data_IF_494585358624
#
_entry.id   IF_494585358624
#
_cell.length_a   1.000
_cell.length_b   1.000
_cell.length_c   1.000
_cell.angle_alpha   90.00
_cell.angle_beta   90.00
_cell.angle_gamma   90.00
#
_symmetry.space_group_name_H-M   'P 1'
#
loop_
_entity.id
_entity.type
_entity.pdbx_description
1 polymer ?
#
# COMPACT_ATOMS: atom_id res chain seq x y z
N UNK A 1 -31.69 -7.37 38.78
CA UNK A 1 -31.60 -5.76 38.40
C UNK A 1 -30.52 -6.24 37.51
N UNK A 2 -30.78 -6.65 36.14
CA UNK A 2 -29.67 -6.70 35.19
C UNK A 2 -29.69 -4.88 34.12
N UNK A 3 -28.45 -4.66 33.87
CA UNK A 3 -28.18 -3.28 33.12
C UNK A 3 -28.14 -3.93 32.31
N UNK A 4 -28.72 -3.71 31.08
CA UNK A 4 -28.42 -3.57 29.81
C UNK A 4 -27.20 -2.29 29.07
N UNK A 5 -26.52 -2.12 28.24
CA UNK A 5 -25.40 -1.37 27.51
C UNK A 5 -25.04 -1.72 26.08
N UNK A 6 -26.19 -0.77 25.06
CA UNK A 6 -25.78 -1.07 23.80
C UNK A 6 -27.06 -1.46 22.90
N UNK A 7 -27.94 -0.55 22.61
CA UNK A 7 -28.59 -1.16 21.06
C UNK A 7 -27.91 -0.58 19.56
N UNK A 8 -27.73 -1.10 18.78
CA UNK A 8 -27.06 -1.08 17.49
C UNK A 8 -27.95 -1.30 16.48
N UNK A 9 -28.82 -0.24 16.20
CA UNK A 9 -29.58 -0.34 15.31
C UNK A 9 -29.11 0.45 13.82
N UNK A 10 -28.94 -0.33 12.73
CA UNK A 10 -28.83 -0.06 11.04
C UNK A 10 -30.12 -0.20 10.17
N UNK A 11 -29.79 1.42 9.71
CA UNK A 11 -30.78 1.31 8.97
C UNK A 11 -30.88 1.51 7.73
N UNK A 12 -31.09 0.47 6.70
CA UNK A 12 -30.76 0.58 5.24
C UNK A 12 -32.30 0.37 4.94
N UNK A 13 -32.30 1.60 4.22
CA UNK A 13 -33.66 1.87 2.81
C UNK A 13 -35.33 1.57 3.07
N UNK A 14 -35.68 2.17 4.28
CA UNK A 14 -36.96 1.87 4.52
C UNK A 14 -37.88 0.83 4.78
N UNK A 15 -37.12 -0.29 4.96
CA UNK A 15 -38.00 -1.18 5.88
C UNK A 15 -37.14 -2.04 6.94
N UNK A 16 -38.06 -1.95 8.02
CA UNK A 16 -37.23 -2.22 9.16
C UNK A 16 -37.25 -4.22 9.55
N UNK A 17 -35.79 -4.75 9.52
CA UNK A 17 -36.19 -6.06 9.66
C UNK A 17 -35.43 -6.05 11.46
N UNK A 18 -36.82 -7.06 12.03
CA UNK A 18 -36.53 -7.15 13.43
C UNK A 18 -34.97 -7.04 14.42
N UNK A 19 -35.29 -6.45 15.51
CA UNK A 19 -34.44 -6.64 16.79
C UNK A 19 -34.05 -7.76 16.95
N UNK A 20 -32.87 -8.20 17.21
CA UNK A 20 -32.16 -9.82 18.43
C UNK A 20 -31.48 -8.70 18.84
N UNK A 21 -32.08 -9.08 20.34
CA UNK A 21 -30.72 -8.88 21.57
C UNK A 21 -30.77 -10.66 22.04
N UNK A 22 -29.27 -10.44 22.29
CA UNK A 22 -28.66 -11.60 22.68
C UNK A 22 -28.55 -11.49 24.07
N UNK A 23 -28.51 -12.03 25.51
CA UNK A 23 -28.21 -12.55 26.21
C UNK A 23 -27.02 -12.76 26.20
N UNK A 24 -26.06 -12.87 27.66
CA UNK A 24 -24.58 -13.34 27.32
C UNK A 24 -24.76 -14.57 27.75
N UNK A 25 -25.78 -15.34 28.16
CA UNK A 25 -26.44 -17.22 27.84
C UNK A 25 -26.80 -17.52 27.17
N UNK A 26 -27.11 -17.31 25.81
CA UNK A 26 -27.18 -17.49 24.82
C UNK A 26 -28.58 -17.43 24.26
N UNK A 27 -29.33 -17.35 25.07
CA UNK A 27 -30.85 -17.04 24.49
C UNK A 27 -31.30 -15.88 23.85
N UNK A 28 -31.99 -16.00 22.84
CA UNK A 28 -32.61 -14.50 22.15
C UNK A 28 -34.21 -14.91 22.26
N UNK A 29 -34.60 -13.69 22.44
CA UNK A 29 -36.22 -13.84 22.10
C UNK A 29 -36.21 -12.28 21.20
N UNK A 30 -37.28 -12.22 20.44
CA UNK A 30 -37.65 -11.16 19.57
C UNK A 30 -38.96 -10.76 20.15
N UNK A 31 -38.97 -8.94 20.49
CA UNK A 31 -40.11 -8.40 21.10
C UNK A 31 -40.31 -7.20 20.06
N UNK A 32 -41.75 -7.32 19.39
CA UNK A 32 -42.42 -6.94 18.78
C UNK A 32 -43.20 -5.56 19.58
N UNK A 33 -42.52 -4.53 19.04
CA UNK A 33 -43.55 -3.16 19.64
C UNK A 33 -43.01 -2.32 18.40
N UNK A 34 -43.88 -1.65 18.00
CA UNK A 34 -43.68 -0.30 17.19
C UNK A 34 -43.82 0.60 17.53
N UNK A 35 -42.46 1.71 17.25
CA UNK A 35 -42.88 3.46 17.96
C UNK A 35 -43.55 3.79 16.79
N UNK A 36 -44.74 4.72 17.04
CA UNK A 36 -45.00 5.70 16.22
C UNK A 36 -44.66 7.21 17.38
N UNK A 37 -44.25 7.83 16.21
CA UNK A 37 -44.09 9.32 15.86
C UNK A 37 -44.57 9.97 17.59
N UNK A 38 -43.29 10.93 17.62
CA UNK A 38 -43.04 11.81 18.17
C UNK A 38 -41.93 12.47 18.21
N UNK A 39 -41.03 13.11 17.29
CA UNK A 39 -39.71 13.67 17.89
C UNK A 39 -39.97 15.11 16.69
N UNK A 40 -39.70 15.93 17.68
CA UNK A 40 -39.99 17.49 17.56
C UNK A 40 -39.81 18.07 16.48
N UNK A 41 -40.65 18.37 15.52
CA UNK A 41 -40.69 19.08 13.91
C UNK A 41 -39.61 20.31 13.73
N UNK A 42 -39.30 20.62 14.91
CA UNK A 42 -38.66 21.83 14.94
C UNK A 42 -37.15 21.79 14.77
N UNK A 43 -36.65 21.13 15.53
CA UNK A 43 -35.09 20.18 15.79
C UNK A 43 -34.68 19.72 14.27
N UNK A 44 -35.90 18.78 13.41
CA UNK A 44 -35.67 18.19 12.27
C UNK A 44 -35.59 19.37 10.71
N UNK A 45 -36.33 20.66 11.17
CA UNK A 45 -36.50 21.91 10.04
C UNK A 45 -34.71 22.64 10.46
N UNK A 46 -34.38 22.80 11.58
CA UNK A 46 -32.99 23.48 11.46
C UNK A 46 -32.00 22.41 11.50
N UNK A 47 -32.28 21.06 11.63
CA UNK A 47 -31.30 19.93 11.04
C UNK A 47 -31.23 20.01 9.70
N UNK A 48 -32.53 19.86 8.87
CA UNK A 48 -32.64 19.71 7.13
C UNK A 48 -32.28 21.23 6.94
N UNK A 49 -32.07 21.81 7.91
CA UNK A 49 -31.60 23.36 6.93
C UNK A 49 -30.39 23.45 6.88
N UNK A 50 -29.82 22.89 8.13
CA UNK A 50 -27.99 22.86 7.96
C UNK A 50 -27.79 22.10 7.34
N UNK A 51 -28.11 20.37 7.34
CA UNK A 51 -27.91 19.62 6.18
C UNK A 51 -28.31 19.92 5.30
N UNK A 52 -29.21 20.51 4.24
CA UNK A 52 -29.38 21.07 2.69
C UNK A 52 -28.58 22.16 2.25
N UNK A 53 -27.86 23.41 3.38
CA UNK A 53 -27.27 23.97 3.06
C UNK A 53 -25.41 23.35 3.41
N UNK A 54 -25.13 22.29 3.30
CA UNK A 54 -24.13 21.17 3.31
C UNK A 54 -23.82 20.65 2.39
N UNK A 55 -25.19 20.71 1.64
CA UNK A 55 -25.61 19.88 0.36
C UNK A 55 -25.36 20.80 -0.82
N UNK A 56 -25.54 22.22 -0.54
CA UNK A 56 -25.42 23.47 -1.65
C UNK A 56 -24.36 23.47 -2.17
N UNK A 57 -23.26 23.72 -1.38
CA UNK A 57 -22.20 23.96 -1.59
C UNK A 57 -20.70 22.96 -0.71
N UNK A 58 -20.68 22.24 -1.92
CA UNK A 58 -19.82 20.72 -1.48
C UNK A 58 -18.28 21.55 -0.99
N UNK A 59 -18.00 21.44 0.15
CA UNK A 59 -16.43 21.66 0.17
C UNK A 59 -15.76 21.52 -0.51
N UNK A 60 -14.55 22.92 -0.56
CA UNK A 60 -13.79 22.58 -1.81
C UNK A 60 -12.58 21.37 -1.83
N UNK A 61 -12.60 20.48 -1.08
CA UNK A 61 -11.85 19.14 -0.57
C UNK A 61 -12.49 17.90 -1.47
N UNK A 62 -14.09 18.35 -1.69
CA UNK A 62 -15.31 17.21 -2.24
C UNK A 62 -15.12 16.70 -3.86
N UNK A 63 -14.31 17.51 -4.88
CA UNK A 63 -14.84 17.98 -6.22
C UNK A 63 -13.17 17.26 -7.12
N UNK A 64 -12.57 17.60 -6.66
CA UNK A 64 -11.21 17.05 -7.64
C UNK A 64 -11.18 15.97 -7.68
N UNK A 65 -11.74 15.24 -8.49
CA UNK A 65 -12.22 14.11 -9.36
C UNK A 65 -11.06 14.31 -10.89
N UNK A 66 -9.34 14.35 -10.26
CA UNK A 66 -8.54 14.42 -11.56
C UNK A 66 -8.48 13.36 -12.68
N UNK A 67 -9.38 11.97 -11.94
CA UNK A 67 -9.55 11.44 -12.99
C UNK A 67 -11.39 10.49 -13.45
N UNK A 68 -12.12 11.59 -12.94
CA UNK A 68 -13.38 11.93 -13.26
C UNK A 68 -14.04 10.73 -12.34
N UNK A 69 -14.63 9.95 -13.54
CA UNK A 69 -15.54 8.80 -12.87
C UNK A 69 -14.88 8.14 -12.44
N UNK A 70 -14.00 7.42 -12.76
CA UNK A 70 -12.87 6.79 -12.05
C UNK A 70 -11.51 6.49 -11.18
N UNK A 71 -12.19 8.35 -10.89
CA UNK A 71 -10.94 8.71 -9.47
C UNK A 71 -11.61 7.43 -8.54
N UNK A 72 -11.24 6.94 -7.69
CA UNK A 72 -11.09 6.38 -6.19
C UNK A 72 -10.55 7.16 -5.10
N UNK A 73 -11.35 7.25 -4.56
CA UNK A 73 -10.64 7.92 -3.29
C UNK A 73 -9.94 6.72 -2.20
N UNK A 74 -9.08 7.03 -1.22
CA UNK A 74 -8.63 6.24 -0.92
C UNK A 74 -9.09 5.51 0.56
N UNK A 75 -8.91 4.90 0.60
CA UNK A 75 -9.83 3.81 1.71
C UNK A 75 -9.06 2.91 2.45
N UNK A 76 -9.27 3.13 3.78
CA UNK A 76 -8.32 2.02 4.84
C UNK A 76 -7.32 2.68 4.59
N UNK A 77 -6.34 3.65 4.20
CA UNK A 77 -4.97 3.93 3.92
C UNK A 77 -4.46 3.05 2.62
N UNK A 78 -4.83 2.86 1.73
CA UNK A 78 -4.87 2.00 0.62
C UNK A 78 -4.74 2.73 -1.02
N UNK A 79 -3.87 3.92 -1.14
CA UNK A 79 -4.50 5.40 -2.14
C UNK A 79 -4.26 4.61 -3.46
N UNK A 80 -3.56 3.39 -3.83
CA UNK A 80 -3.52 2.71 -4.96
C UNK A 80 -4.29 1.68 -5.34
N UNK A 81 -4.98 1.02 -4.41
CA UNK A 81 -5.56 -0.37 -4.45
C UNK A 81 -6.95 -0.85 -4.54
N UNK A 82 -7.68 0.70 -5.44
CA UNK A 82 -8.91 0.84 -5.36
C UNK A 82 -8.97 0.87 -6.75
N UNK A 83 -10.52 -0.18 -6.67
CA UNK A 83 -11.17 -0.82 -8.32
C UNK A 83 -11.50 1.11 -8.51
N UNK A 84 -11.57 1.76 -10.01
CA UNK A 84 -12.38 2.45 -10.50
C UNK A 84 -13.97 2.50 -10.13
N UNK A 85 -14.57 3.15 -10.26
CA UNK A 85 -15.71 3.44 -9.02
C UNK A 85 -16.67 3.25 -10.48
N UNK A 86 -16.54 3.18 -12.28
CA UNK A 86 -16.73 3.02 -12.77
C UNK A 86 -17.45 1.75 -13.42
N UNK A 87 -16.01 0.39 -12.26
CA UNK A 87 -16.12 -1.02 -12.96
C UNK A 87 -17.88 -1.29 -12.71
N UNK A 88 -18.31 -2.49 -13.81
CA UNK A 88 -19.58 -3.21 -13.81
C UNK A 88 -19.28 -4.30 -12.36
N UNK A 89 -20.15 -5.10 -12.20
CA UNK A 89 -20.03 -6.20 -11.31
C UNK A 89 -19.35 -7.51 -11.76
N UNK A 90 -19.00 -7.46 -13.03
CA UNK A 90 -18.32 -8.60 -13.83
C UNK A 90 -16.85 -7.54 -13.22
N UNK A 91 -16.54 -6.82 -13.97
CA UNK A 91 -14.91 -5.86 -13.68
C UNK A 91 -14.40 -5.98 -12.27
N UNK A 92 -15.53 -5.80 -11.47
CA UNK A 92 -14.97 -5.60 -9.93
C UNK A 92 -14.81 -6.82 -9.64
N UNK A 93 -15.84 -7.98 -10.09
CA UNK A 93 -15.25 -9.32 -9.57
C UNK A 93 -13.93 -9.83 -10.20
N UNK A 94 -13.48 -9.01 -11.37
CA UNK A 94 -12.26 -9.73 -11.77
C UNK A 94 -10.78 -8.91 -11.66
N UNK A 95 -10.89 -7.30 -10.85
CA UNK A 95 -10.43 -6.37 -10.01
C UNK A 95 -10.04 -6.92 -8.89
N UNK A 96 -10.90 -7.67 -8.20
CA UNK A 96 -10.89 -8.09 -6.55
C UNK A 96 -9.79 -9.84 -6.70
N UNK A 97 -10.35 -10.53 -7.71
CA UNK A 97 -10.11 -11.83 -8.09
C UNK A 97 -7.85 -11.10 -8.71
N UNK A 98 -7.62 -10.36 -9.31
CA UNK A 98 -5.94 -9.89 -9.56
C UNK A 98 -5.59 -9.03 -8.24
N UNK A 99 -6.53 -8.87 -7.62
CA UNK A 99 -5.84 -7.94 -6.08
C UNK A 99 -5.55 -9.10 -5.00
N UNK A 100 -6.14 -10.17 -5.18
CA UNK A 100 -5.77 -10.89 -4.67
C UNK A 100 -4.64 -12.22 -4.82
N UNK A 101 -3.99 -12.29 -5.83
CA UNK A 101 -3.23 -12.66 -6.43
C UNK A 101 -1.74 -11.35 -6.24
N UNK A 102 -2.01 -10.16 -6.40
CA UNK A 102 -1.16 -8.78 -6.16
C UNK A 102 -0.96 -8.94 -4.24
N UNK A 103 -2.11 -9.20 -3.47
CA UNK A 103 -1.69 -8.75 -2.43
C UNK A 103 -1.40 -10.41 -1.53
N UNK A 104 -0.94 -11.19 -2.54
CA UNK A 104 -0.59 -12.46 -1.55
C UNK A 104 1.45 -12.98 -1.82
N UNK A 105 1.58 -13.36 -0.57
CA UNK A 105 3.46 -13.45 -0.18
C UNK A 105 3.29 -15.10 -1.03
N UNK A 106 4.45 -15.07 -1.75
CA UNK A 106 4.89 -16.46 -2.32
C UNK A 106 5.45 -17.54 -1.70
N UNK A 107 5.79 -18.67 -1.67
CA UNK A 107 6.18 -19.52 -0.77
C UNK A 107 6.82 -20.62 -1.90
N UNK A 108 8.02 -21.36 -1.57
CA UNK A 108 8.91 -21.69 -2.46
C UNK A 108 8.00 -22.87 -3.36
N UNK A 109 7.07 -23.78 -2.61
CA UNK A 109 6.05 -24.37 -3.23
C UNK A 109 5.40 -23.81 -4.07
N UNK A 110 5.27 -22.76 -4.04
CA UNK A 110 4.89 -21.88 -5.34
C UNK A 110 5.53 -21.19 -5.93
N UNK A 111 6.44 -21.22 -6.22
CA UNK A 111 7.47 -20.90 -7.20
C UNK A 111 8.76 -19.56 -7.05
N UNK A 112 8.76 -18.80 -6.05
CA UNK A 112 9.36 -18.02 -5.64
C UNK A 112 11.19 -18.35 -5.96
N UNK A 113 11.64 -19.50 -6.24
CA UNK A 113 12.82 -19.83 -6.19
C UNK A 113 13.81 -19.71 -4.75
N UNK A 114 15.08 -20.93 -5.11
CA UNK A 114 15.53 -20.48 -3.48
C UNK A 114 16.26 -19.11 -3.12
N UNK A 115 16.41 -18.24 -4.24
CA UNK A 115 17.29 -17.04 -3.84
C UNK A 115 16.19 -16.02 -4.29
N UNK A 116 16.04 -14.80 -4.10
CA UNK A 116 15.03 -14.13 -4.66
C UNK A 116 15.03 -12.74 -3.91
N UNK A 117 14.49 -10.91 -4.65
CA UNK A 117 14.42 -9.97 -3.68
C UNK A 117 13.24 -9.81 -2.85
N UNK A 118 12.23 -10.28 -3.44
CA UNK A 118 10.70 -9.86 -2.10
C UNK A 118 10.04 -11.46 -2.73
N UNK A 119 9.18 -11.42 -2.06
CA UNK A 119 8.04 -12.76 -1.44
C UNK A 119 7.28 -12.34 -1.97
N UNK A 120 6.41 -10.71 -2.66
CA UNK A 120 5.36 -10.44 -2.73
C UNK A 120 5.13 -9.09 -3.57
N UNK A 121 4.18 -8.71 -4.16
CA UNK A 121 4.10 -8.02 -5.27
C UNK A 121 3.93 -6.46 -4.37
N UNK A 122 3.44 -6.60 -3.49
CA UNK A 122 3.54 -5.44 -2.54
C UNK A 122 4.85 -5.12 -1.49
N UNK A 123 5.67 -6.27 -1.47
CA UNK A 123 6.75 -5.81 -0.46
C UNK A 123 7.21 -5.79 -1.36
N UNK A 124 7.35 -4.88 -2.74
CA UNK A 124 8.73 -4.07 -3.54
C UNK A 124 7.59 -2.76 -4.34
N UNK A 125 6.15 -3.15 -4.15
CA UNK A 125 5.43 -2.31 -4.34
C UNK A 125 4.39 -1.34 -3.50
N UNK A 126 4.75 -0.81 -2.56
CA UNK A 126 4.54 -0.20 -1.51
C UNK A 126 2.65 0.37 -1.65
N UNK A 127 2.22 0.59 -0.79
CA UNK A 127 0.97 0.43 -0.74
C UNK A 127 0.94 2.23 -0.49
N UNK A 128 1.20 3.22 -1.60
CA UNK A 128 1.48 4.68 -1.22
C UNK A 128 2.55 5.29 -0.09
N UNK A 129 2.02 6.49 0.60
CA UNK A 129 3.24 7.42 0.91
C UNK A 129 3.46 7.17 2.16
N UNK A 130 3.54 5.76 2.84
CA UNK A 130 3.96 5.62 4.12
C UNK A 130 5.87 5.70 3.64
N UNK A 131 6.54 6.50 4.38
CA UNK A 131 7.74 6.48 4.19
C UNK A 131 8.24 5.21 5.26
N UNK A 132 8.96 4.19 4.24
CA UNK A 132 9.39 3.53 5.04
C UNK A 132 10.74 3.35 6.26
N UNK A 133 10.14 3.48 6.51
CA UNK A 133 11.59 3.96 8.24
C UNK A 133 12.20 2.80 8.03
N UNK A 134 13.01 2.66 6.97
CA UNK A 134 14.31 2.39 6.99
C UNK A 134 15.33 2.94 8.23
N UNK A 135 15.76 1.90 9.00
CA UNK A 135 16.99 2.48 10.47
C UNK A 135 18.04 3.49 9.13
N UNK A 136 18.68 4.38 9.66
CA UNK A 136 19.64 4.90 8.65
C UNK A 136 20.44 4.60 8.26
N UNK A 137 20.91 2.99 8.53
CA UNK A 137 21.79 2.30 7.56
C UNK A 137 20.86 1.15 7.01
N UNK A 138 20.02 1.12 7.06
CA UNK A 138 18.91 -0.01 5.89
C UNK A 138 18.79 0.19 5.25
N UNK A 139 18.41 0.04 4.22
CA UNK A 139 17.67 -0.67 3.08
C UNK A 139 16.67 -0.94 3.13
N UNK A 140 16.06 -0.03 2.33
CA UNK A 140 13.87 0.11 2.34
C UNK A 140 13.76 -0.95 1.25
N UNK A 141 12.99 -1.60 1.68
CA UNK A 141 11.72 -2.71 0.67
C UNK A 141 11.95 -2.03 -0.73
N UNK A 142 11.36 -2.99 -1.99
CA UNK A 142 11.20 -1.62 -2.69
C UNK A 142 12.73 -1.80 -3.91
N UNK A 143 13.88 -1.18 -2.92
CA UNK A 143 15.51 -1.11 -3.36
C UNK A 143 15.48 -2.35 -4.19
N UNK A 144 15.87 -2.82 -5.27
CA UNK A 144 16.84 -3.39 -5.85
C UNK A 144 17.67 -2.81 -7.09
N UNK A 145 19.22 -3.64 -6.92
CA UNK A 145 20.76 -3.32 -7.58
C UNK A 145 20.07 -4.05 -8.85
N UNK A 146 20.36 -3.29 -9.85
CA UNK A 146 21.31 -3.64 -11.43
C UNK A 146 22.33 -4.03 -11.26
N UNK A 147 23.06 -4.69 -11.80
CA UNK A 147 24.38 -4.81 -12.44
C UNK A 147 25.03 -4.90 -13.72
N UNK A 148 25.66 -4.61 -14.07
CA UNK A 148 26.20 -4.39 -15.42
C UNK A 148 27.84 -4.36 -15.61
N UNK A 149 28.17 -4.31 -16.99
CA UNK A 149 29.98 -4.26 -17.23
C UNK A 149 29.45 -2.92 -18.54
N UNK A 150 30.71 -2.49 -19.02
CA UNK A 150 30.53 -1.31 -20.01
C UNK A 150 30.31 -2.22 -21.11
N UNK A 151 29.48 -1.41 -21.71
CA UNK A 151 29.02 -1.92 -23.31
C UNK A 151 27.36 -2.11 -23.20
N UNK A 152 26.97 -2.50 -24.63
CA UNK A 152 26.11 -2.61 -25.00
C UNK A 152 25.91 -3.86 -25.81
N UNK A 153 25.15 -5.41 -25.20
CA UNK A 153 24.43 -6.41 -25.50
C UNK A 153 23.90 -6.59 -27.13
N UNK A 154 23.75 -7.46 -27.75
CA UNK A 154 23.12 -7.79 -29.17
C UNK A 154 21.48 -7.22 -29.01
N UNK A 155 21.41 -7.02 -28.35
CA UNK A 155 19.45 -6.59 -28.22
C UNK A 155 19.09 -4.77 -27.59
N UNK A 156 20.91 -4.41 -27.78
CA UNK A 156 20.78 -3.07 -27.46
C UNK A 156 21.23 -2.79 -25.93
N UNK A 157 20.45 -3.85 -25.36
CA UNK A 157 20.26 -3.37 -23.52
C UNK A 157 21.86 -3.23 -22.75
N UNK A 158 21.63 -3.43 -21.22
CA UNK A 158 23.20 -3.35 -20.70
C UNK A 158 23.76 -4.62 -20.52
N UNK A 159 25.10 -5.18 -20.79
CA UNK A 159 26.20 -6.38 -20.78
C UNK A 159 25.97 -6.59 -19.34
N UNK A 160 25.25 -7.95 -19.03
CA UNK A 160 25.46 -8.92 -17.79
C UNK A 160 26.70 -8.80 -17.11
N UNK A 161 26.18 -8.64 -15.71
CA UNK A 161 27.52 -8.58 -14.69
C UNK A 161 27.55 -10.28 -14.65
N UNK A 162 29.21 -10.87 -14.96
CA UNK A 162 29.64 -12.10 -15.33
C UNK A 162 28.90 -12.48 -14.63
N UNK A 163 29.46 -12.82 -13.09
CA UNK A 163 29.27 -13.88 -12.35
C UNK A 163 27.51 -13.83 -11.67
N UNK A 164 26.87 -12.59 -11.57
CA UNK A 164 25.56 -12.79 -11.14
C UNK A 164 24.25 -11.77 -12.18
N UNK A 165 24.85 -11.86 -13.14
CA UNK A 165 24.17 -11.22 -14.10
C UNK A 165 23.20 -9.74 -14.27
N UNK A 166 21.94 -9.50 -14.28
CA UNK A 166 21.88 -8.36 -14.69
C UNK A 166 21.22 -7.72 -13.09
N UNK A 167 20.67 -8.29 -11.94
CA UNK A 167 20.70 -8.10 -11.11
C UNK A 167 20.54 -8.92 -9.37
N UNK A 168 20.86 -8.28 -8.89
CA UNK A 168 21.50 -9.03 -7.65
C UNK A 168 20.42 -9.46 -7.11
N UNK A 169 20.12 -10.76 -6.43
CA UNK A 169 19.45 -11.62 -5.36
C UNK A 169 20.02 -11.60 -3.88
N UNK A 170 19.34 -10.63 -3.18
CA UNK A 170 20.12 -10.15 -2.43
C UNK A 170 19.04 -11.06 -0.82
N UNK A 171 18.24 -12.18 -1.23
CA UNK A 171 17.23 -13.06 -0.24
C UNK A 171 17.67 -14.37 -0.42
N UNK A 172 16.87 -15.43 0.24
CA UNK A 172 17.27 -16.50 0.14
C UNK A 172 16.41 -17.28 0.76
N UNK A 173 15.24 -18.74 1.00
CA UNK A 173 14.78 -19.82 1.83
C UNK A 173 15.94 -19.95 2.55
N UNK A 174 15.56 -20.88 3.81
CA UNK A 174 15.83 -21.64 4.51
C UNK A 174 16.34 -22.48 3.74
N UNK A 175 18.12 -23.04 4.11
CA UNK A 175 18.94 -24.22 3.98
C UNK A 175 19.99 -23.09 2.30
N UNK A 176 19.55 -22.14 1.69
CA UNK A 176 20.24 -21.24 0.56
C UNK A 176 20.40 -19.98 1.34
N UNK A 177 21.79 -19.43 -0.16
CA UNK A 177 22.16 -18.25 0.84
C UNK A 177 21.93 -17.55 -0.59
N UNK A 178 21.96 -16.13 -0.05
CA UNK A 178 21.92 -14.65 -0.81
C UNK A 178 22.57 -15.41 -2.09
N UNK A 179 22.90 -14.49 -2.91
CA UNK A 179 24.15 -13.92 -4.01
C UNK A 179 24.83 -12.62 -3.27
N UNK A 180 24.53 -11.80 -2.65
CA UNK A 180 25.23 -10.87 -1.93
C UNK A 180 24.62 -10.19 -0.95
N UNK A 181 24.78 -9.32 0.46
CA UNK A 181 23.98 -8.18 0.84
C UNK A 181 24.08 -6.21 0.25
N UNK A 182 23.09 -6.26 0.48
CA UNK A 182 23.62 -5.11 0.05
C UNK A 182 23.02 -3.67 1.26
N UNK A 183 24.29 -2.48 1.24
CA UNK A 183 24.65 -2.06 2.42
C UNK A 183 24.49 -0.56 1.61
N UNK A 184 23.82 0.08 2.17
CA UNK A 184 23.89 1.66 2.54
C UNK A 184 24.68 2.74 2.94
N UNK A 185 25.43 3.55 2.38
CA UNK A 185 26.19 4.58 3.46
C UNK A 185 25.43 5.84 3.05
N UNK A 186 25.56 6.86 3.90
CA UNK A 186 25.01 8.08 3.37
C UNK A 186 25.86 9.42 3.52
N UNK A 187 26.38 10.04 2.38
CA UNK A 187 26.90 11.19 2.36
C UNK A 187 26.13 12.43 2.45
N UNK A 188 26.30 13.43 3.73
CA UNK A 188 25.78 14.69 3.88
C UNK A 188 26.34 15.84 3.09
N UNK A 189 25.68 16.70 2.21
CA UNK A 189 25.45 18.23 2.20
C UNK A 189 24.87 19.12 3.01
N UNK A 190 25.54 20.67 2.65
CA UNK A 190 24.89 21.66 3.16
C UNK A 190 24.42 22.69 1.70
N UNK A 191 23.04 22.87 1.80
CA UNK A 191 22.48 23.70 0.87
C UNK A 191 21.75 25.02 1.42
N UNK A 192 22.65 26.07 0.93
CA UNK A 192 21.89 27.53 1.49
C UNK A 192 21.05 27.85 0.51
N UNK A 193 19.88 28.52 0.88
CA UNK A 193 19.04 28.99 -0.24
C UNK A 193 19.10 30.53 0.05
N UNK A 194 19.08 31.30 -1.03
CA UNK A 194 18.98 32.68 -1.06
C UNK A 194 18.23 33.72 -0.28
N UNK A 195 16.99 33.17 0.64
CA UNK A 195 16.48 33.29 1.90
C UNK A 195 17.26 33.06 3.14
N UNK A 196 18.29 32.96 3.27
CA UNK A 196 19.29 32.14 4.11
C UNK A 196 18.85 30.71 5.19
N UNK A 197 17.69 30.22 4.53
CA UNK A 197 17.59 28.75 4.92
C UNK A 197 18.50 27.76 4.80
N UNK A 198 18.99 27.38 5.36
CA UNK A 198 20.03 25.64 5.14
C UNK A 198 19.35 24.36 5.33
N UNK A 199 19.33 23.51 4.59
CA UNK A 199 19.30 22.32 4.40
C UNK A 199 20.40 21.55 4.21
N UNK A 200 20.24 20.27 4.84
CA UNK A 200 21.23 19.09 4.88
C UNK A 200 20.67 18.35 3.92
N UNK A 201 21.03 18.22 2.87
CA UNK A 201 20.83 17.00 1.70
C UNK A 201 21.55 15.48 1.84
N UNK A 202 20.66 14.37 1.90
CA UNK A 202 21.87 13.40 1.92
C UNK A 202 21.83 12.28 0.90
N UNK A 203 23.05 12.13 0.27
CA UNK A 203 23.10 11.17 -1.25
C UNK A 203 23.59 9.70 -0.61
N UNK A 204 22.44 8.61 -0.78
CA UNK A 204 22.77 7.20 -0.78
C UNK A 204 23.91 6.49 -1.51
N UNK A 205 24.95 5.79 -1.09
CA UNK A 205 26.03 5.28 -1.87
C UNK A 205 25.27 4.22 -1.14
N UNK A 206 25.54 2.87 -2.17
CA UNK A 206 25.04 1.86 -2.37
C UNK A 206 26.66 1.02 -2.89
N UNK A 207 26.78 -0.08 -1.62
CA UNK A 207 27.84 -1.63 -1.90
C UNK A 207 26.97 -2.95 -2.11
N UNK A 208 27.91 -3.65 -2.37
CA UNK A 208 27.53 -5.25 -1.78
C UNK A 208 28.86 -5.90 -1.45
N UNK A 209 28.04 -6.57 -0.39
CA UNK A 209 28.95 -7.29 0.84
C UNK A 209 28.65 -8.68 0.37
N UNK A 210 29.60 -9.78 1.55
CA UNK A 210 29.25 -11.36 1.53
C UNK A 210 29.08 -11.86 -0.08
N UNK A 211 29.40 -11.98 -0.97
CA UNK A 211 29.08 -12.09 -2.35
C UNK A 211 29.62 -13.60 -2.42
N UNK A 212 28.17 -14.37 -2.96
CA UNK A 212 28.28 -15.71 -2.44
C UNK A 212 29.77 -16.56 -3.69
N UNK A 213 29.41 -16.09 -4.80
CA UNK A 213 30.19 -16.80 -6.15
C UNK A 213 31.51 -15.68 -6.44
N UNK A 214 32.51 -15.13 -5.75
CA UNK A 214 33.39 -14.67 -5.68
C UNK A 214 32.96 -13.28 -6.03
N UNK A 215 34.34 -12.45 -6.17
CA UNK A 215 34.37 -10.91 -6.69
C UNK A 215 33.23 -10.81 -8.08
N UNK A 216 32.68 -9.37 -7.61
CA UNK A 216 32.05 -8.47 -8.89
C UNK A 216 33.10 -8.28 -10.18
N UNK A 217 33.25 -8.32 -11.47
CA UNK A 217 33.71 -7.90 -12.00
C UNK A 217 34.60 -6.42 -11.74
N UNK A 218 36.07 -6.03 -12.10
CA UNK A 218 36.71 -4.65 -11.90
C UNK A 218 35.12 -3.70 -12.06
N UNK A 219 34.79 -3.59 -13.70
CA UNK A 219 34.03 -2.76 -13.86
C UNK A 219 32.76 -2.56 -13.50
N UNK A 220 32.37 -3.24 -12.94
CA UNK A 220 30.63 -3.71 -12.58
C UNK A 220 30.31 -1.97 -12.35
N UNK A 221 29.24 -1.65 -12.69
CA UNK A 221 28.27 -0.45 -13.15
C UNK A 221 26.97 -1.31 -12.05
N UNK A 222 26.92 -0.25 -10.73
CA UNK A 222 25.72 -0.57 -10.02
C UNK A 222 24.74 0.83 -10.35
N UNK A 223 23.23 -0.05 -10.62
CA UNK A 223 22.01 0.79 -10.68
C UNK A 223 20.89 0.35 -9.74
N UNK A 224 20.95 1.21 -8.90
CA UNK A 224 19.98 0.75 -7.61
C UNK A 224 18.67 1.61 -8.29
N UNK A 225 17.30 0.74 -8.16
CA UNK A 225 16.38 1.10 -8.74
C UNK A 225 14.95 1.18 -7.50
N UNK A 226 14.70 1.91 -7.29
CA UNK A 226 13.21 2.02 -5.86
C UNK A 226 12.43 1.39 -7.04
N UNK A 227 11.38 1.18 -6.60
CA UNK A 227 9.90 0.35 -7.32
C UNK A 227 9.01 1.48 -7.12
N UNK A 228 8.54 1.95 -8.45
CA UNK A 228 7.20 2.55 -8.11
C UNK A 228 6.10 2.16 -7.10
N UNK A 229 5.21 3.15 -6.34
CA UNK A 229 4.51 2.82 -5.72
C UNK A 229 2.70 1.81 -6.52
N UNK A 230 2.63 1.12 -6.46
CA UNK A 230 1.64 0.66 -6.82
C UNK A 230 0.70 -0.20 -5.52
N UNK A 231 -0.49 0.02 -5.71
CA UNK A 231 -1.44 -0.23 -4.77
C UNK A 231 -1.89 0.46 -3.79
#
# INVERSE_FOLDING_TARGET
MRSWHGVVATVIGGLAIGLVACANDGSSAIVEGGIGAEFDAEFDAEFDAEFDAALSVPPNFLVERTGGPTAAREFRGRPFNQSARSLSNVEFRRFGNGALVFDKHFVEAEGLGPIFNETSCLSCHLDGDEPVVAEPDEVGPGLLLRLSVPGVSETGGPVAEPTYGLQLQDRANDGASPEGTVEVAWETSRVTYPDGTVLELRRPQFSISALLAGSLHPDTLISPRITPTMT
#
